data_IF_048214088376
#
_entry.id   IF_048214088376
#
_cell.length_a   1.000
_cell.length_b   1.000
_cell.length_c   1.000
_cell.angle_alpha   90.00
_cell.angle_beta   90.00
_cell.angle_gamma   90.00
#
_symmetry.space_group_name_H-M   'P 1'
#
loop_
_entity.id
_entity.type
_entity.pdbx_description
1 polymer ?
#
# COMPACT_ATOMS: atom_id res chain seq x y z
N UNK A 1 -0.07 22.69 12.39
CA UNK A 1 -0.78 21.03 11.85
C UNK A 1 0.04 20.15 11.40
N UNK A 2 1.07 20.24 10.59
CA UNK A 2 2.02 19.38 10.14
C UNK A 2 2.63 18.48 11.14
N UNK A 3 2.34 18.97 12.74
CA UNK A 3 3.51 18.73 13.40
C UNK A 3 2.68 16.96 14.34
N UNK A 4 1.55 16.92 14.00
CA UNK A 4 0.55 15.86 14.86
C UNK A 4 0.42 14.56 14.73
N UNK A 5 1.51 14.12 13.16
CA UNK A 5 1.45 12.97 12.60
C UNK A 5 3.30 12.73 12.49
N UNK A 6 3.47 11.44 12.39
CA UNK A 6 4.82 10.90 12.26
C UNK A 6 4.41 10.10 11.40
N UNK A 7 5.48 10.06 9.99
CA UNK A 7 5.52 8.43 9.42
C UNK A 7 6.52 7.41 9.57
N UNK A 8 6.46 6.68 10.27
CA UNK A 8 7.61 5.91 10.67
C UNK A 8 7.94 5.29 9.46
N UNK A 9 9.03 6.08 8.54
CA UNK A 9 9.98 5.21 7.79
C UNK A 9 10.04 3.40 8.08
N UNK A 10 9.55 2.59 8.01
CA UNK A 10 9.50 1.44 8.31
C UNK A 10 11.38 0.68 7.84
N UNK A 11 12.44 0.70 8.86
CA UNK A 11 13.61 0.63 8.06
C UNK A 11 13.87 -0.59 7.28
N UNK A 12 13.26 -0.64 6.40
CA UNK A 12 13.97 -1.97 5.62
C UNK A 12 15.55 -1.90 5.84
N UNK A 13 16.06 -0.92 6.40
CA UNK A 13 17.70 -1.32 7.28
C UNK A 13 17.21 -2.06 8.64
N UNK A 14 16.83 -1.61 8.86
CA UNK A 14 16.67 -2.92 10.71
C UNK A 14 15.61 -4.12 10.86
N UNK A 15 15.34 -4.44 10.10
CA UNK A 15 15.01 -5.38 10.02
C UNK A 15 15.96 -7.33 10.04
N UNK A 16 16.81 -6.47 9.47
CA UNK A 16 18.29 -7.27 9.63
C UNK A 16 19.16 -7.28 10.84
N UNK A 17 18.89 -6.59 11.58
CA UNK A 17 19.40 -5.94 12.62
C UNK A 17 18.67 -5.60 13.74
N UNK A 18 17.02 -6.11 14.08
CA UNK A 18 15.98 -5.62 15.16
C UNK A 18 15.90 -6.64 15.74
N UNK A 19 16.67 -8.35 15.22
CA UNK A 19 16.57 -9.42 15.62
C UNK A 19 17.49 -9.77 16.87
N UNK A 20 18.08 -8.57 17.90
CA UNK A 20 18.65 -8.37 18.59
C UNK A 20 18.13 -7.16 19.91
N UNK A 21 17.49 -6.32 19.71
CA UNK A 21 17.01 -5.45 20.61
C UNK A 21 15.50 -5.05 20.40
N UNK A 22 14.64 -5.45 21.70
CA UNK A 22 13.01 -5.04 22.00
C UNK A 22 12.19 -4.50 20.35
N UNK A 23 12.11 -6.05 19.86
CA UNK A 23 11.34 -5.65 18.43
C UNK A 23 9.80 -4.88 19.02
N UNK A 24 9.09 -3.87 18.48
CA UNK A 24 8.31 -3.59 18.39
C UNK A 24 7.03 -4.75 18.30
N UNK A 25 6.57 -4.75 19.15
CA UNK A 25 5.58 -5.58 19.15
C UNK A 25 3.91 -5.16 19.57
N UNK A 26 3.13 -5.14 18.26
CA UNK A 26 1.92 -5.19 17.79
C UNK A 26 0.73 -5.49 18.42
N UNK A 27 -0.05 -4.79 19.11
CA UNK A 27 -1.06 -5.45 20.36
C UNK A 27 -2.59 -5.81 19.01
N UNK A 28 -3.38 -6.88 19.74
CA UNK A 28 -4.46 -6.93 18.92
C UNK A 28 -5.11 -5.64 18.64
N UNK A 29 -5.30 -4.98 19.20
CA UNK A 29 -6.04 -3.83 18.88
C UNK A 29 -5.24 -2.87 17.92
N UNK A 30 -4.23 -2.93 17.55
CA UNK A 30 -3.34 -1.88 16.46
C UNK A 30 -3.69 -2.74 15.30
N UNK A 31 -3.67 -4.57 15.43
CA UNK A 31 -4.05 -5.05 13.94
C UNK A 31 -5.41 -5.30 13.51
N UNK A 32 -6.21 -4.93 14.46
CA UNK A 32 -7.64 -4.60 14.36
C UNK A 32 -8.05 -3.29 13.75
N UNK A 33 -7.53 -2.28 14.03
CA UNK A 33 -7.97 -1.16 13.69
C UNK A 33 -7.24 -0.99 12.06
N UNK A 34 -5.86 -1.52 12.44
CA UNK A 34 -5.10 -1.26 10.53
C UNK A 34 -6.13 -2.07 9.68
N UNK A 35 -6.15 -3.10 10.03
CA UNK A 35 -7.22 -4.72 9.25
C UNK A 35 -8.41 -3.71 9.16
N UNK A 36 -9.14 -3.03 9.83
CA UNK A 36 -10.44 -1.81 9.16
C UNK A 36 -10.15 -1.21 8.51
N UNK A 37 -9.15 -0.24 8.84
CA UNK A 37 -8.82 1.02 8.10
C UNK A 37 -8.32 0.58 6.31
N UNK A 38 -7.61 -0.28 6.24
CA UNK A 38 -7.41 -1.09 4.93
C UNK A 38 -8.92 -1.45 4.17
N UNK A 39 -9.61 -2.51 5.06
CA UNK A 39 -10.53 -2.90 4.54
C UNK A 39 -11.96 -1.54 3.99
N UNK A 40 -12.04 -0.85 4.82
CA UNK A 40 -12.66 0.35 4.72
C UNK A 40 -12.31 1.06 3.38
N UNK A 41 -10.90 1.68 3.20
CA UNK A 41 -10.32 2.44 1.88
C UNK A 41 -10.23 1.01 0.73
N UNK A 42 -10.18 0.10 0.92
CA UNK A 42 -10.33 -0.56 -0.52
C UNK A 42 -12.33 -0.85 -0.55
N UNK A 43 -12.78 -1.13 0.42
CA UNK A 43 -14.29 -1.33 -0.15
C UNK A 43 -14.81 0.30 -0.89
N UNK A 44 -14.66 1.16 -0.11
CA UNK A 44 -14.95 2.62 -0.71
C UNK A 44 -14.47 2.49 -1.83
N UNK A 45 -12.82 2.05 -2.02
CA UNK A 45 -12.07 2.35 -3.76
C UNK A 45 -12.31 0.97 -4.86
N UNK A 46 -13.30 0.20 -4.41
CA UNK A 46 -13.56 -0.96 -5.13
C UNK A 46 -14.27 -1.78 -4.84
N UNK A 47 -15.34 -1.42 -3.95
CA UNK A 47 -16.72 -1.78 -4.01
C UNK A 47 -17.92 -2.40 -4.68
N UNK A 48 -17.42 -1.44 -5.49
CA UNK A 48 -18.57 -2.11 -7.20
C UNK A 48 -17.66 -2.46 -8.29
N UNK A 49 -16.76 -2.96 -8.05
CA UNK A 49 -15.64 -4.06 -8.89
C UNK A 49 -16.12 -5.32 -8.17
N UNK A 50 -16.01 -5.51 -6.62
CA UNK A 50 -16.75 -7.14 -6.00
C UNK A 50 -17.36 -7.03 -5.83
N UNK A 51 -18.31 -8.34 -5.76
CA UNK A 51 -18.90 -8.49 -5.45
C UNK A 51 -18.84 -8.53 -3.34
N UNK A 52 -19.82 -7.67 -2.70
CA UNK A 52 -20.35 -7.92 -1.05
C UNK A 52 -20.37 -9.40 -0.56
N UNK A 53 -20.08 -9.96 0.38
CA UNK A 53 -18.98 -9.44 1.30
C UNK A 53 -17.61 -9.16 0.51
N UNK A 54 -16.94 -7.81 0.66
CA UNK A 54 -15.85 -7.79 -0.35
C UNK A 54 -15.00 -7.64 1.50
N UNK A 55 -13.79 -8.42 1.04
CA UNK A 55 -12.36 -8.15 2.13
C UNK A 55 -10.82 -8.06 1.70
N UNK A 56 -10.21 -6.86 1.59
CA UNK A 56 -8.64 -6.98 0.85
C UNK A 56 -7.56 -7.83 1.83
N UNK A 57 -7.97 -7.84 2.78
CA UNK A 57 -7.00 -8.43 4.05
C UNK A 57 -7.67 -8.80 4.99
N UNK A 58 -7.06 -9.69 5.88
CA UNK A 58 -7.73 -10.04 7.66
C UNK A 58 -6.51 -9.91 8.55
N UNK A 59 -6.95 -9.97 9.58
CA UNK A 59 -5.97 -9.41 10.74
C UNK A 59 -4.99 -10.65 10.33
N UNK A 60 -4.59 -11.81 9.90
CA UNK A 60 -3.45 -12.46 9.86
C UNK A 60 -2.71 -12.08 8.65
N UNK A 61 -2.75 -11.53 7.73
CA UNK A 61 -2.21 -10.56 6.30
C UNK A 61 -1.47 -9.81 7.43
N UNK A 62 -2.11 -8.79 8.03
CA UNK A 62 -1.91 -7.66 8.67
C UNK A 62 -0.52 -7.94 9.80
N UNK A 63 -0.58 -8.62 10.38
CA UNK A 63 -0.01 -8.96 11.41
C UNK A 63 1.12 -9.63 11.15
N UNK A 64 1.08 -10.55 10.08
CA UNK A 64 2.42 -10.84 9.09
C UNK A 64 3.19 -9.22 8.21
N UNK A 65 2.40 -8.65 7.72
CA UNK A 65 3.26 -7.92 7.53
C UNK A 65 3.82 -7.04 8.48
N UNK A 66 2.87 -6.53 9.20
CA UNK A 66 3.60 -5.54 10.77
C UNK A 66 5.05 -6.33 11.34
N UNK A 67 4.60 -7.58 11.73
CA UNK A 67 6.24 -8.82 12.30
C UNK A 67 7.29 -8.35 11.31
N UNK A 68 6.38 -8.50 9.76
CA UNK A 68 7.92 -8.58 9.04
C UNK A 68 8.46 -7.32 8.25
N UNK A 69 8.12 -6.17 9.05
CA UNK A 69 8.41 -4.89 8.86
C UNK A 69 8.28 -4.34 7.00
N UNK A 70 6.97 -4.59 6.87
CA UNK A 70 6.90 -4.49 5.17
C UNK A 70 5.67 -3.29 5.05
N UNK A 71 5.41 -2.96 6.61
CA UNK A 71 4.30 -1.66 6.02
C UNK A 71 4.97 -0.09 6.64
N UNK A 72 5.37 0.83 6.07
CA UNK A 72 5.29 2.05 6.63
C UNK A 72 4.12 2.48 6.83
N UNK A 73 3.79 3.23 8.33
CA UNK A 73 3.00 3.31 8.91
C UNK A 73 3.10 4.97 9.41
N UNK A 74 1.90 5.22 9.24
CA UNK A 74 1.81 6.73 9.82
C UNK A 74 0.53 6.74 11.23
N UNK A 75 1.14 7.61 12.13
CA UNK A 75 0.43 7.19 13.18
C UNK A 75 0.61 8.86 13.88
N UNK A 76 -0.12 9.30 14.64
CA UNK A 76 -0.18 10.30 15.62
C UNK A 76 1.19 10.58 16.47
N UNK A 77 1.76 11.67 16.66
CA UNK A 77 2.50 11.65 17.49
C UNK A 77 2.53 11.05 18.82
N UNK A 78 3.16 10.62 19.53
CA UNK A 78 3.42 9.69 20.76
C UNK A 78 2.40 8.47 20.95
N UNK A 79 1.63 8.10 19.98
CA UNK A 79 1.01 7.29 19.82
C UNK A 79 1.40 6.21 18.88
N UNK A 80 1.27 4.80 19.35
CA UNK A 80 1.58 4.00 19.17
C UNK A 80 0.87 3.07 17.77
N UNK A 81 -0.59 3.90 17.67
CA UNK A 81 -2.04 3.23 17.04
C UNK A 81 -1.65 3.96 15.52
N UNK A 82 -1.51 2.57 14.91
CA UNK A 82 -1.44 3.70 13.28
C UNK A 82 -3.15 3.80 12.37
N UNK A 83 -2.19 4.66 11.87
CA UNK A 83 -3.88 6.12 11.26
C UNK A 83 -3.86 5.23 9.84
N UNK A 84 -2.82 4.98 9.11
CA UNK A 84 -2.66 4.51 7.71
C UNK A 84 -1.45 4.10 7.71
N UNK A 85 -1.40 3.39 6.52
CA UNK A 85 -0.26 2.75 5.95
C UNK A 85 0.16 2.75 4.24
N UNK A 86 1.44 2.26 4.36
CA UNK A 86 2.17 1.31 2.73
C UNK A 86 2.63 0.66 2.93
N UNK A 87 2.26 -0.57 1.69
CA UNK A 87 3.18 -1.35 1.55
C UNK A 87 4.50 -1.14 0.67
N UNK A 88 5.86 -1.19 0.92
CA UNK A 88 6.81 -1.19 0.57
C UNK A 88 7.68 -2.35 -0.20
N UNK A 89 7.53 -2.98 -1.10
CA UNK A 89 8.78 -4.34 -0.87
C UNK A 89 9.79 -4.45 -2.25
N UNK A 90 10.96 -4.53 -1.99
CA UNK A 90 11.57 -4.80 -3.11
C UNK A 90 11.66 -6.21 -3.66
N UNK A 91 11.97 -6.28 -4.93
CA UNK A 91 12.19 -7.53 -5.81
C UNK A 91 13.39 -7.06 -6.55
N UNK A 92 13.46 -8.12 -7.65
CA UNK A 92 14.02 -8.17 -8.53
C UNK A 92 13.91 -8.75 -9.98
N UNK A 93 13.82 -8.16 -11.56
CA UNK A 93 13.28 -8.84 -12.17
C UNK A 93 14.05 -8.24 -13.23
N UNK A 94 14.50 -9.44 -14.16
CA UNK A 94 15.62 -9.10 -15.16
C UNK A 94 16.95 -8.53 -15.11
N UNK A 95 17.33 -8.88 -13.98
CA UNK A 95 18.63 -7.98 -13.30
C UNK A 95 18.86 -6.69 -12.44
N UNK A 96 17.39 -6.13 -12.39
CA UNK A 96 17.36 -4.82 -12.07
C UNK A 96 16.26 -5.29 -10.68
N UNK A 97 16.81 -4.41 -10.10
CA UNK A 97 16.22 -4.13 -8.25
C UNK A 97 14.29 -3.23 -8.29
N UNK A 98 13.48 -3.31 -8.43
CA UNK A 98 12.50 -2.91 -8.23
C UNK A 98 11.62 -2.87 -6.98
N UNK A 99 10.76 -1.69 -6.75
CA UNK A 99 10.21 -1.77 -5.40
C UNK A 99 8.41 -1.55 -6.00
N UNK A 100 7.53 -2.73 -5.43
CA UNK A 100 6.18 -2.81 -5.82
C UNK A 100 5.77 -1.66 -4.23
N UNK A 101 4.61 -1.07 -4.55
CA UNK A 101 3.46 -0.17 -3.50
C UNK A 101 2.46 -0.67 -3.99
N UNK A 102 1.77 -1.11 -2.86
CA UNK A 102 0.62 -1.10 -2.59
C UNK A 102 0.16 -0.95 -0.91
N UNK A 103 -1.00 -2.14 -1.00
CA UNK A 103 -1.70 -2.36 1.07
C UNK A 103 -2.15 -0.10 1.34
N UNK A 104 -1.97 0.62 0.16
CA UNK A 104 -2.26 1.92 0.76
C UNK A 104 -3.41 2.41 1.42
N UNK A 105 -3.82 2.77 2.88
CA UNK A 105 -4.87 3.37 3.45
C UNK A 105 -4.19 4.01 4.29
N UNK A 106 -5.42 4.81 4.56
CA UNK A 106 -5.49 5.67 5.45
C UNK A 106 -6.50 6.03 6.28
N UNK A 107 -7.00 6.04 7.58
CA UNK A 107 -8.35 6.73 8.28
C UNK A 107 -9.03 7.57 7.34
N UNK A 108 -10.40 6.75 7.14
CA UNK A 108 -11.08 8.28 6.41
C UNK A 108 -11.12 9.73 7.08
N UNK A 109 -11.47 9.48 8.68
CA UNK A 109 -11.54 11.14 9.21
C UNK A 109 -10.07 11.69 9.06
N UNK A 110 -9.21 11.13 8.44
CA UNK A 110 -7.89 11.77 8.67
C UNK A 110 -7.72 12.14 7.24
N UNK A 111 -7.98 12.00 6.26
CA UNK A 111 -7.71 11.77 4.62
C UNK A 111 -8.03 13.37 4.29
N UNK A 112 -7.16 13.91 3.53
CA UNK A 112 -6.65 15.51 3.42
C UNK A 112 -5.96 15.81 4.11
N UNK A 113 -5.34 15.26 5.25
CA UNK A 113 -4.37 16.25 6.12
C UNK A 113 -2.53 15.40 5.63
N UNK A 114 -2.47 15.33 4.15
CA UNK A 114 -1.04 15.24 3.50
C UNK A 114 -0.95 13.93 3.71
N UNK A 115 -0.93 13.06 4.69
CA UNK A 115 -0.61 11.64 4.99
C UNK A 115 -0.50 11.01 4.01
N UNK A 116 -1.40 10.87 2.94
CA UNK A 116 -0.84 9.71 1.80
C UNK A 116 0.01 10.28 0.89
N UNK A 117 0.79 11.51 0.71
CA UNK A 117 1.47 12.26 0.23
C UNK A 117 2.90 11.70 0.84
N UNK A 118 3.11 11.83 2.03
CA UNK A 118 4.02 11.55 3.39
C UNK A 118 3.93 10.30 3.42
N UNK A 119 3.75 9.38 3.60
CA UNK A 119 3.55 7.71 3.28
C UNK A 119 4.14 7.48 1.98
N UNK A 120 3.45 7.95 0.58
CA UNK A 120 4.17 8.31 -0.39
C UNK A 120 5.87 8.18 -0.29
N UNK A 121 5.79 9.64 0.31
CA UNK A 121 7.28 9.97 -0.64
C UNK A 121 8.32 9.36 0.61
N UNK A 122 8.06 8.42 1.67
CA UNK A 122 8.93 7.47 2.67
C UNK A 122 9.18 6.23 1.77
N UNK A 123 8.01 5.60 1.30
CA UNK A 123 8.82 4.42 0.72
C UNK A 123 8.69 4.99 -0.61
N UNK A 124 8.78 5.85 -1.40
CA UNK A 124 9.99 6.65 -2.20
C UNK A 124 11.31 6.32 -1.81
N UNK A 125 11.60 6.95 -1.13
CA UNK A 125 13.09 6.74 -0.21
C UNK A 125 13.36 5.93 0.07
N UNK A 126 13.09 4.78 0.84
CA UNK A 126 12.96 3.13 0.93
C UNK A 126 13.72 2.90 -0.35
N UNK A 127 12.34 2.93 -1.22
CA UNK A 127 13.35 2.60 -2.73
C UNK A 127 14.24 2.76 -3.03
N UNK A 128 14.55 3.84 -3.28
CA UNK A 128 15.59 4.75 -3.86
C UNK A 128 17.10 4.85 -2.73
N UNK A 129 16.78 4.35 -1.10
CA UNK A 129 17.81 4.27 -0.59
C UNK A 129 17.69 2.41 -1.03
N UNK A 130 17.03 1.59 -1.11
CA UNK A 130 17.45 0.18 -1.43
C UNK A 130 18.36 0.02 -2.48
N UNK A 131 18.69 1.03 -3.40
CA UNK A 131 19.23 0.56 -4.83
C UNK A 131 18.32 0.84 -5.85
N UNK A 132 17.03 0.60 -6.09
CA UNK A 132 15.93 0.04 -6.38
C UNK A 132 16.22 1.35 -8.19
N UNK A 133 15.95 0.79 -9.40
CA UNK A 133 15.89 1.44 -10.44
C UNK A 133 14.75 1.96 -10.48
N UNK A 134 13.45 1.28 -10.45
CA UNK A 134 12.51 1.56 -10.07
C UNK A 134 11.24 0.58 -9.31
N UNK A 135 9.88 1.87 -9.51
CA UNK A 135 8.78 1.53 -8.47
C UNK A 135 7.74 1.03 -9.44
N UNK A 136 7.06 -0.11 -9.00
CA UNK A 136 5.54 -0.55 -9.50
C UNK A 136 4.69 -0.30 -8.64
N UNK A 137 3.67 -0.14 -9.09
CA UNK A 137 2.13 -0.49 -8.22
C UNK A 137 1.02 -1.39 -9.53
N UNK A 138 -0.03 -1.45 -9.16
CA UNK A 138 -0.97 -1.89 -9.37
C UNK A 138 -2.44 -1.74 -9.05
N UNK A 139 -3.24 -1.52 -10.12
CA UNK A 139 -4.63 -0.82 -10.09
C UNK A 139 -5.19 -1.50 -10.84
N UNK A 140 -6.49 -1.92 -9.66
CA UNK A 140 -7.42 -2.80 -10.56
C UNK A 140 -8.58 -1.82 -11.30
N UNK A 141 -8.35 -2.40 -12.14
CA UNK A 141 -9.14 -1.50 -13.71
C UNK A 141 -10.46 -2.11 -13.81
N UNK A 142 -11.46 -1.62 -14.10
CA UNK A 142 -12.52 -2.56 -14.78
C UNK A 142 -12.55 -2.39 -16.28
N UNK A 143 -13.20 -3.43 -16.70
CA UNK A 143 -13.11 -3.76 -18.59
C UNK A 143 -14.37 -2.54 -19.33
N UNK A 144 -15.48 -2.37 -18.86
CA UNK A 144 -16.30 -2.07 -19.49
C UNK A 144 -17.01 -0.71 -18.97
N UNK A 145 -15.79 -0.22 -18.25
CA UNK A 145 -16.30 1.85 -17.42
C UNK A 145 -15.50 1.91 -17.22
N UNK A 146 -15.31 3.45 -17.42
CA UNK A 146 -14.16 4.20 -16.33
C UNK A 146 -14.62 4.15 -14.96
N UNK A 147 -14.18 3.76 -14.17
CA UNK A 147 -13.87 4.00 -12.73
C UNK A 147 -13.59 5.25 -12.32
N UNK A 148 -14.41 6.26 -11.80
CA UNK A 148 -13.98 7.61 -11.55
C UNK A 148 -12.70 7.31 -10.14
N UNK A 149 -12.61 6.92 -9.17
CA UNK A 149 -12.14 6.49 -8.26
C UNK A 149 -10.73 6.02 -9.02
N UNK A 150 -10.71 5.07 -10.10
CA UNK A 150 -9.40 4.66 -10.36
C UNK A 150 -8.79 5.84 -11.37
N UNK A 151 -9.66 6.30 -12.41
CA UNK A 151 -9.17 7.56 -12.96
C UNK A 151 -8.43 8.58 -12.11
N UNK A 152 -8.86 9.03 -10.84
CA UNK A 152 -8.66 10.10 -10.60
C UNK A 152 -7.23 9.33 -9.51
N UNK A 153 -6.85 8.02 -9.58
CA UNK A 153 -5.47 7.36 -9.05
C UNK A 153 -4.22 7.12 -9.89
N UNK A 154 -4.94 7.26 -11.18
CA UNK A 154 -4.10 7.09 -12.26
C UNK A 154 -3.56 8.03 -12.46
N UNK A 155 -4.51 9.22 -12.33
CA UNK A 155 -3.80 10.77 -12.71
C UNK A 155 -3.02 10.88 -11.55
N UNK A 156 -3.26 10.86 -10.09
CA UNK A 156 -2.50 11.20 -9.13
C UNK A 156 -1.34 10.68 -9.24
N UNK A 157 -1.16 9.19 -9.62
CA UNK A 157 0.17 8.56 -9.73
C UNK A 157 0.94 9.11 -10.92
N UNK A 158 0.02 9.42 -12.18
CA UNK A 158 0.80 10.32 -13.15
C UNK A 158 1.59 11.53 -13.07
N UNK A 159 1.04 11.93 -11.83
CA UNK A 159 1.50 13.65 -11.17
C UNK A 159 2.65 12.91 -10.30
N UNK A 160 3.44 11.77 -9.72
CA UNK A 160 4.21 11.68 -9.39
C UNK A 160 5.09 10.60 -9.99
N UNK A 161 4.63 10.57 -11.82
CA UNK A 161 6.04 10.67 -12.56
C UNK A 161 5.82 8.83 -12.89
N UNK A 162 4.87 8.30 -12.64
CA UNK A 162 4.48 6.82 -12.70
C UNK A 162 3.84 6.76 -14.11
N UNK A 163 4.32 5.81 -15.55
CA UNK A 163 3.30 5.49 -16.49
C UNK A 163 2.54 4.26 -16.37
N UNK A 164 2.09 3.99 -17.45
CA UNK A 164 0.84 2.65 -17.76
C UNK A 164 2.06 1.78 -18.74
N UNK A 165 2.36 1.03 -18.45
CA UNK A 165 3.32 0.19 -18.76
C UNK A 165 2.78 -0.70 -19.86
N UNK A 166 1.38 -0.60 -20.52
CA UNK A 166 0.23 -0.69 -21.54
C UNK A 166 0.42 -3.05 -20.97
N UNK A 167 1.16 -3.48 -19.79
CA UNK A 167 1.07 -4.97 -19.36
C UNK A 167 -0.21 -5.11 -18.34
N UNK A 168 -0.95 -6.06 -18.26
CA UNK A 168 -2.13 -6.68 -17.22
C UNK A 168 -1.38 -7.18 -16.34
N UNK A 169 -1.40 -7.91 -15.13
CA UNK A 169 -0.86 -8.99 -14.18
C UNK A 169 -1.94 -9.95 -14.11
N UNK A 170 -1.78 -11.03 -13.72
CA UNK A 170 -2.78 -11.50 -12.89
C UNK A 170 -3.25 -10.99 -11.78
N UNK A 171 -4.67 -11.54 -11.29
CA UNK A 171 -5.19 -10.64 -10.27
C UNK A 171 -5.41 -12.04 -9.10
N UNK A 172 -4.38 -11.73 -7.72
CA UNK A 172 -3.97 -12.60 -6.65
C UNK A 172 -5.47 -12.35 -5.89
N UNK A 173 -6.01 -11.89 -6.35
CA UNK A 173 -7.15 -11.14 -4.82
C UNK A 173 -8.57 -12.21 -5.38
N UNK A 174 -8.66 -12.55 -6.75
CA UNK A 174 -9.69 -13.59 -7.43
C UNK A 174 -10.05 -14.75 -6.32
N UNK A 175 -11.09 -15.33 -5.50
CA UNK A 175 -10.76 -16.32 -4.70
C UNK A 175 -10.01 -16.47 -3.37
N UNK A 176 -9.72 -15.20 -3.39
CA UNK A 176 -8.48 -15.13 -1.92
C UNK A 176 -9.64 -14.49 -0.99
N UNK A 177 -9.72 -14.69 0.70
CA UNK A 177 -11.23 -14.50 1.18
C UNK A 177 -12.25 -14.48 0.70
N UNK A 178 -12.86 -15.33 -0.30
CA UNK A 178 -13.80 -15.77 -0.91
C UNK A 178 -14.14 -14.75 -1.77
N UNK A 179 -13.15 -13.47 -2.39
CA UNK A 179 -13.61 -12.60 -3.19
C UNK A 179 -13.83 -13.07 -4.25
N UNK A 180 -15.09 -12.53 -4.89
CA UNK A 180 -15.59 -13.07 -6.27
C UNK A 180 -15.15 -11.16 -6.91
N UNK A 181 -15.61 -11.16 -8.15
CA UNK A 181 -15.55 -10.26 -8.71
C UNK A 181 -17.20 -10.10 -9.27
N UNK A 182 -17.26 -8.34 -9.32
CA UNK A 182 -19.10 -8.51 -9.83
C UNK A 182 -18.71 -7.70 -11.22
N UNK A 183 -17.68 -7.44 -11.90
CA UNK A 183 -17.42 -7.42 -13.24
C UNK A 183 -16.02 -7.25 -13.60
N UNK A 184 -15.77 -8.07 -14.89
CA UNK A 184 -14.93 -8.13 -15.93
C UNK A 184 -13.41 -7.18 -15.42
N UNK A 185 -12.76 -7.35 -14.80
CA UNK A 185 -11.67 -6.34 -14.21
C UNK A 185 -10.22 -6.81 -14.75
N UNK A 186 -9.00 -5.77 -14.83
CA UNK A 186 -7.71 -6.40 -15.16
C UNK A 186 -6.89 -5.95 -13.91
N UNK A 187 -6.02 -6.30 -13.40
CA UNK A 187 -4.95 -5.51 -13.01
C UNK A 187 -4.06 -4.89 -13.77
N UNK A 188 -3.97 -3.31 -14.12
CA UNK A 188 -2.93 -2.67 -14.78
C UNK A 188 -1.71 -2.15 -13.97
N UNK A 189 -0.53 -2.33 -14.82
CA UNK A 189 0.94 -2.31 -14.00
C UNK A 189 1.38 -0.54 -14.63
N UNK A 190 1.22 0.54 -13.22
CA UNK A 190 1.86 1.07 -13.42
C UNK A 190 3.38 1.47 -13.28
N UNK A 191 4.29 2.12 -13.29
CA UNK A 191 5.89 2.21 -13.36
C UNK A 191 6.69 3.69 -13.34
N UNK A 192 6.80 3.77 -12.23
CA UNK A 192 7.89 4.81 -12.07
C UNK A 192 9.43 4.29 -12.20
N UNK A 193 10.42 5.24 -13.33
CA UNK A 193 11.84 4.63 -12.99
C UNK A 193 12.48 6.04 -11.47
N UNK A 194 13.39 4.99 -10.97
CA UNK A 194 13.96 6.44 -9.90
C UNK A 194 15.16 6.36 -9.90
N UNK A 195 15.89 5.92 -11.27
CA UNK A 195 16.71 6.80 -11.53
C UNK A 195 17.19 8.86 -11.34
N UNK A 196 18.04 8.60 -10.80
CA UNK A 196 18.54 10.14 -10.72
C UNK A 196 19.56 10.62 -12.03
#
# INVERSE_FOLDING_TARGET
MEEEFTVNAAAAAAAAAAAAVGGTTWSDGDVAALTEIVNEAYRWGEGNIWEEPFHRTDAGEVRELLERGKLILAQPQGQQRPVGCIKCEVFEEDGRQGAEIGFFAIDATLRRHGLGKRLYAAAESQARAAGCAFMRLYVLDPLHWDHPMKEALKRWYGQLGFALTGSSAELPLAGRLNNHLATEARLIVMEKPLHT
#
